data_IF_924453456641
#
_entry.id   IF_924453456641
#
_cell.length_a   1.000
_cell.length_b   1.000
_cell.length_c   1.000
_cell.angle_alpha   90.00
_cell.angle_beta   90.00
_cell.angle_gamma   90.00
#
_symmetry.space_group_name_H-M   'P 1'
#
loop_
_entity.id
_entity.type
_entity.pdbx_description
1 polymer ?
#
# COMPACT_ATOMS: atom_id res chain seq x y z
N UNK A 1 -4.27 9.03 11.24
CA UNK A 1 -3.76 9.59 10.88
C UNK A 1 -2.54 9.29 9.83
N UNK A 2 -2.15 9.61 8.73
CA UNK A 2 -0.79 9.15 8.09
C UNK A 2 0.17 8.71 8.45
N UNK A 3 0.94 9.14 9.71
CA UNK A 3 2.36 8.92 10.72
C UNK A 3 1.72 7.54 11.31
N UNK A 4 0.30 7.47 11.88
CA UNK A 4 0.19 6.23 12.66
C UNK A 4 -0.10 5.15 12.11
N UNK A 5 -0.44 5.12 10.74
CA UNK A 5 -0.30 4.13 10.32
C UNK A 5 1.18 3.88 9.66
N UNK A 6 2.15 4.24 9.12
CA UNK A 6 3.60 4.55 9.19
C UNK A 6 4.18 3.41 10.30
N UNK A 7 3.61 3.99 11.45
CA UNK A 7 4.22 3.57 12.45
C UNK A 7 3.72 2.23 12.94
N UNK A 8 2.34 1.96 12.40
CA UNK A 8 1.78 0.66 12.75
C UNK A 8 2.21 -0.56 11.35
N UNK A 9 2.82 -0.31 10.43
CA UNK A 9 2.84 -0.73 9.53
C UNK A 9 4.95 -1.07 9.33
N UNK A 10 5.38 -0.10 10.20
CA UNK A 10 6.79 -0.17 10.57
C UNK A 10 6.97 -1.18 11.68
N UNK A 11 6.01 -1.38 13.00
CA UNK A 11 5.93 -2.56 13.97
C UNK A 11 5.43 -3.53 13.33
N UNK A 12 4.51 -3.71 12.06
CA UNK A 12 4.04 -5.04 11.98
C UNK A 12 5.33 -5.52 10.74
N UNK A 13 6.17 -4.72 10.33
CA UNK A 13 7.36 -5.56 9.35
C UNK A 13 7.49 -5.25 8.00
N UNK A 14 6.41 -4.59 7.75
CA UNK A 14 6.16 -4.39 6.36
C UNK A 14 6.42 -3.03 5.37
N UNK A 15 7.09 -2.30 6.33
CA UNK A 15 7.39 -0.78 5.93
C UNK A 15 9.01 -0.66 7.10
N UNK A 16 10.10 -0.19 6.05
CA UNK A 16 11.45 0.13 6.86
C UNK A 16 11.38 1.75 7.01
N UNK A 17 11.80 2.52 8.02
CA UNK A 17 12.39 3.84 7.84
C UNK A 17 13.36 4.03 8.10
N UNK A 18 13.61 5.28 6.99
CA UNK A 18 15.12 5.50 7.12
C UNK A 18 15.25 7.14 7.42
N UNK A 19 16.71 7.15 8.39
CA UNK A 19 16.47 9.22 8.50
C UNK A 19 17.87 9.54 8.11
N UNK A 20 18.01 10.44 7.24
CA UNK A 20 19.27 10.65 6.76
C UNK A 20 18.96 12.21 7.17
N UNK A 21 20.27 12.27 8.57
CA UNK A 21 20.59 14.07 8.75
C UNK A 21 21.60 14.25 8.04
N UNK A 22 20.87 15.03 6.99
CA UNK A 22 21.28 15.91 5.94
C UNK A 22 20.54 17.65 6.14
N UNK A 23 21.13 18.16 5.25
CA UNK A 23 20.25 19.81 5.39
C UNK A 23 19.90 19.82 4.14
N UNK A 24 18.48 19.74 3.80
CA UNK A 24 17.15 19.61 4.82
C UNK A 24 17.25 18.20 5.08
N UNK A 25 16.74 17.64 6.31
CA UNK A 25 16.61 16.69 6.77
C UNK A 25 15.74 15.93 5.94
N UNK A 26 16.13 14.57 6.00
CA UNK A 26 15.13 13.58 4.82
C UNK A 26 14.65 12.06 5.60
N UNK A 27 13.24 11.86 5.42
CA UNK A 27 13.14 10.94 5.65
C UNK A 27 12.26 9.80 4.93
N UNK A 28 12.77 8.74 4.49
CA UNK A 28 12.44 7.65 3.48
C UNK A 28 11.76 6.65 4.26
N UNK A 29 10.82 6.16 3.70
CA UNK A 29 10.06 5.23 3.74
C UNK A 29 9.39 4.00 2.61
N UNK A 30 9.94 2.81 3.25
CA UNK A 30 10.21 1.62 1.63
C UNK A 30 9.62 0.56 2.11
N UNK A 31 9.06 0.03 1.20
CA UNK A 31 8.68 -1.24 1.57
C UNK A 31 10.05 -2.35 1.66
N UNK A 32 9.61 -3.65 3.04
CA UNK A 32 10.64 -4.78 3.38
C UNK A 32 10.40 -5.51 2.28
N UNK A 33 10.99 -7.08 1.77
CA UNK A 33 10.97 -7.85 1.37
C UNK A 33 9.68 -8.92 1.82
N UNK A 34 9.32 -8.34 2.76
CA UNK A 34 8.26 -9.12 3.11
C UNK A 34 6.68 -7.97 2.92
N UNK A 35 6.84 -6.93 3.34
CA UNK A 35 5.88 -6.16 2.58
C UNK A 35 5.95 -6.42 1.31
N UNK A 36 6.76 -6.10 -0.02
CA UNK A 36 6.89 -6.39 -1.45
C UNK A 36 5.96 -8.03 -1.72
N UNK A 37 6.31 -8.70 -0.75
CA UNK A 37 5.71 -9.81 -1.12
C UNK A 37 3.89 -10.00 -1.35
N UNK A 38 3.24 -8.71 -0.23
CA UNK A 38 2.17 -8.73 -0.12
C UNK A 38 1.78 -8.63 -1.70
N UNK A 39 2.25 -7.65 -2.76
CA UNK A 39 1.98 -7.02 -4.27
C UNK A 39 1.09 -7.65 -4.67
N UNK A 40 1.58 -9.26 -5.12
CA UNK A 40 0.95 -10.15 -5.99
C UNK A 40 -0.68 -10.63 -5.46
N UNK A 41 -0.78 -10.63 -3.89
CA UNK A 41 -2.24 -10.47 -2.94
C UNK A 41 -2.89 -9.14 -3.62
N UNK A 42 -2.54 -8.00 -3.36
CA UNK A 42 -2.92 -6.68 -3.71
C UNK A 42 -3.33 -6.54 -4.70
N UNK A 43 -3.01 -7.53 -6.30
CA UNK A 43 -2.79 -7.16 -7.55
C UNK A 43 -3.58 -7.92 -8.05
N UNK A 44 -4.10 -9.38 -7.57
CA UNK A 44 -5.63 -10.00 -7.55
C UNK A 44 -6.89 -9.25 -6.91
N UNK A 45 -6.67 -9.21 -5.43
CA UNK A 45 -7.52 -8.27 -5.05
C UNK A 45 -7.92 -6.76 -6.06
N UNK A 46 -7.07 -5.45 -6.31
CA UNK A 46 -6.98 -5.04 -7.76
C UNK A 46 -7.92 -5.14 -8.85
N UNK A 47 -7.53 -6.52 -9.20
CA UNK A 47 -8.18 -7.31 -10.24
C UNK A 47 -9.80 -7.61 -10.11
N UNK A 48 -9.82 -8.21 -8.79
CA UNK A 48 -11.22 -8.28 -8.50
C UNK A 48 -12.09 -6.98 -8.84
N UNK A 49 -11.65 -5.79 -7.97
CA UNK A 49 -12.35 -5.06 -8.17
C UNK A 49 -12.01 -4.07 -9.28
N UNK A 50 -11.53 -4.80 -10.22
CA UNK A 50 -12.34 -3.90 -12.00
C UNK A 50 -13.25 -4.31 -12.07
N UNK A 51 -12.98 -6.05 -12.32
CA UNK A 51 -13.87 -7.32 -12.94
C UNK A 51 -15.29 -6.88 -11.87
N UNK A 52 -15.87 -6.16 -10.39
CA UNK A 52 -16.64 -5.97 -9.73
C UNK A 52 -17.63 -4.48 -10.53
N UNK A 53 -16.75 -3.26 -10.23
CA UNK A 53 -16.96 -2.12 -11.21
C UNK A 53 -17.31 -2.02 -12.39
N UNK A 54 -16.90 -3.55 -13.36
CA UNK A 54 -17.17 -3.93 -14.78
C UNK A 54 -18.56 -4.30 -14.84
N UNK A 55 -19.28 -5.26 -13.56
CA UNK A 55 -20.44 -5.86 -13.63
C UNK A 55 -20.85 -4.62 -13.42
N UNK A 56 -21.34 -4.13 -12.66
CA UNK A 56 -21.93 -2.89 -11.68
C UNK A 56 -22.53 -2.19 -12.89
N UNK A 57 -21.27 -1.77 -13.59
CA UNK A 57 -21.39 -0.77 -14.59
C UNK A 57 -22.60 -1.51 -15.65
N UNK A 58 -22.75 -2.50 -16.00
CA UNK A 58 -24.01 -3.13 -16.57
C UNK A 58 -25.39 -3.55 -16.26
N UNK A 59 -25.14 -3.39 -14.67
CA UNK A 59 -26.65 -3.65 -14.21
C UNK A 59 -27.56 -2.33 -13.93
N UNK A 60 -26.83 -1.11 -14.62
CA UNK A 60 -27.36 0.30 -14.67
C UNK A 60 -28.59 0.61 -15.59
N UNK A 61 -28.37 -0.38 -16.74
CA UNK A 61 -29.10 -0.18 -17.93
C UNK A 61 -30.25 -0.84 -18.15
N UNK A 62 -30.97 -1.10 -17.16
CA UNK A 62 -32.40 -2.35 -17.28
C UNK A 62 -33.43 -1.19 -16.43
#
# INVERSE_FOLDING_TARGET
MLIQQLKALEKDGIVTRSVYPQVPPKVEYALTDMGKALGPSMAELIDWAFMRRARLAGEVQT
#
